data_IF_995672672610
#
_entry.id   IF_995672672610
#
_cell.length_a   1.000
_cell.length_b   1.000
_cell.length_c   1.000
_cell.angle_alpha   90.00
_cell.angle_beta   90.00
_cell.angle_gamma   90.00
#
_symmetry.space_group_name_H-M   'P 1'
#
loop_
_entity.id
_entity.type
_entity.pdbx_description
1 polymer ?
#
# COMPACT_ATOMS: atom_id res chain seq x y z
N UNK A 1 -2.69 3.04 11.90
CA UNK A 1 -2.22 1.76 12.21
C UNK A 1 -1.51 0.73 12.01
N UNK A 2 -0.68 0.42 10.48
CA UNK A 2 0.47 0.04 10.16
C UNK A 2 1.53 0.72 11.06
N UNK A 3 1.96 2.09 11.68
CA UNK A 3 2.92 2.28 12.65
C UNK A 3 2.47 1.83 14.03
N UNK A 4 2.04 2.04 13.99
CA UNK A 4 1.48 2.01 15.42
C UNK A 4 1.91 0.35 15.59
N UNK A 5 0.99 -0.86 14.83
CA UNK A 5 1.30 -2.18 15.06
C UNK A 5 2.93 -2.38 14.99
N UNK A 6 3.91 -1.90 14.19
CA UNK A 6 5.17 -1.79 14.14
C UNK A 6 5.65 -1.70 16.01
N UNK A 7 5.45 0.08 15.83
CA UNK A 7 5.79 0.39 17.30
C UNK A 7 6.10 -0.15 18.11
N UNK A 8 4.56 -0.89 18.16
CA UNK A 8 4.14 -1.65 19.99
C UNK A 8 4.28 -3.03 19.59
N UNK A 9 4.95 -3.88 17.96
CA UNK A 9 5.09 -5.23 18.13
C UNK A 9 4.10 -6.33 18.08
N UNK A 10 2.74 -5.36 17.25
CA UNK A 10 1.32 -5.96 17.41
C UNK A 10 1.69 -7.60 16.07
N UNK A 11 1.13 -8.49 16.81
CA UNK A 11 1.24 -9.62 15.99
C UNK A 11 0.22 -9.94 15.29
N UNK A 12 0.62 -10.25 13.88
CA UNK A 12 -0.35 -9.93 12.69
C UNK A 12 -1.75 -10.91 12.89
N UNK A 13 -2.36 -11.99 14.27
CA UNK A 13 -3.28 -12.30 14.30
C UNK A 13 -4.20 -11.22 15.38
N UNK A 14 -3.28 -10.54 15.86
CA UNK A 14 -4.04 -9.65 17.03
C UNK A 14 -4.60 -8.34 16.40
N UNK A 15 -4.06 -7.68 15.33
CA UNK A 15 -4.13 -6.59 14.23
C UNK A 15 -5.79 -6.52 13.50
N UNK A 16 -6.55 -7.19 13.18
CA UNK A 16 -7.64 -7.18 12.92
C UNK A 16 -9.14 -6.92 14.11
N UNK A 17 -8.59 -7.89 14.93
CA UNK A 17 -9.27 -7.82 16.34
C UNK A 17 -9.20 -6.12 16.68
N UNK A 18 -7.78 -5.34 16.89
CA UNK A 18 -7.55 -4.02 17.39
C UNK A 18 -8.09 -3.03 16.43
N UNK A 19 -7.97 -3.41 15.52
CA UNK A 19 -8.26 -2.57 14.45
C UNK A 19 -10.20 -2.51 14.17
N UNK A 20 -10.50 -3.39 14.33
CA UNK A 20 -12.40 -3.61 14.43
C UNK A 20 -12.54 -3.00 15.66
N UNK A 21 -12.15 -2.96 16.46
CA UNK A 21 -12.64 -2.10 17.76
C UNK A 21 -12.10 -0.65 17.66
N UNK A 22 -11.35 0.08 16.76
CA UNK A 22 -11.57 1.29 16.49
C UNK A 22 -12.20 1.92 15.46
N UNK A 23 -13.50 1.04 14.82
CA UNK A 23 -14.23 1.61 13.77
C UNK A 23 -15.82 1.99 14.58
N UNK A 24 -16.02 2.69 14.27
CA UNK A 24 -16.99 3.69 14.91
C UNK A 24 -18.79 3.41 13.84
N UNK A 25 -19.61 3.40 14.55
CA UNK A 25 -20.73 3.58 14.32
C UNK A 25 -21.05 2.56 13.10
N UNK A 26 -21.82 2.90 12.06
CA UNK A 26 -21.84 2.16 10.88
C UNK A 26 -20.56 0.94 10.64
N UNK A 27 -19.54 1.54 10.42
CA UNK A 27 -17.98 0.85 10.23
C UNK A 27 -18.01 -0.40 11.14
N UNK A 28 -18.13 -0.25 12.03
CA UNK A 28 -18.53 -1.68 13.23
C UNK A 28 -19.86 -1.85 12.72
N UNK A 29 -20.80 -2.03 12.79
CA UNK A 29 -22.19 -2.63 12.57
C UNK A 29 -21.89 -3.28 11.53
N UNK A 30 -21.12 -2.77 10.18
CA UNK A 30 -21.04 -3.32 8.76
C UNK A 30 -20.07 -4.61 9.13
N UNK A 31 -18.94 -4.24 9.64
CA UNK A 31 -17.54 -5.09 10.17
C UNK A 31 -18.05 -6.48 10.70
N UNK A 32 -18.90 -6.66 12.22
CA UNK A 32 -19.57 -7.35 12.88
C UNK A 32 -20.66 -8.31 11.65
N UNK A 33 -21.70 -7.75 11.23
CA UNK A 33 -22.32 -8.74 10.39
C UNK A 33 -21.49 -9.50 9.18
N UNK A 34 -20.41 -8.50 8.63
CA UNK A 34 -19.59 -9.25 7.56
C UNK A 34 -19.05 -10.40 7.75
N UNK A 35 -18.68 -10.29 9.39
CA UNK A 35 -17.26 -11.50 9.44
C UNK A 35 -18.57 -12.58 10.39
N UNK A 36 -19.55 -12.53 10.87
CA UNK A 36 -20.29 -13.22 11.61
C UNK A 36 -21.21 -13.97 10.58
N UNK A 37 -21.21 -13.36 9.17
CA UNK A 37 -21.98 -14.45 8.22
C UNK A 37 -21.00 -14.93 7.11
N UNK A 38 -20.10 -14.22 7.06
CA UNK A 38 -18.88 -14.71 6.15
C UNK A 38 -17.54 -15.74 6.41
N UNK A 39 -17.22 -15.25 7.38
CA UNK A 39 -15.83 -15.81 8.10
C UNK A 39 -15.49 -16.44 8.90
N UNK A 40 -16.83 -16.66 9.61
CA UNK A 40 -16.78 -18.07 10.87
C UNK A 40 -16.07 -18.48 11.64
N UNK A 41 -15.89 -17.26 12.81
CA UNK A 41 -15.18 -17.15 14.07
C UNK A 41 -13.53 -17.24 13.68
N UNK A 42 -13.39 -17.09 12.42
CA UNK A 42 -11.75 -16.91 11.88
C UNK A 42 -11.43 -15.38 11.55
N UNK A 43 -10.34 -14.74 12.28
CA UNK A 43 -9.70 -13.23 11.57
C UNK A 43 -9.44 -13.33 10.25
N UNK A 44 -9.41 -13.11 9.45
CA UNK A 44 -8.92 -12.86 8.46
C UNK A 44 -7.82 -12.23 8.25
N UNK A 45 -6.65 -12.19 7.34
CA UNK A 45 -5.38 -11.67 7.44
C UNK A 45 -5.59 -10.06 7.70
N UNK A 46 -4.80 -9.74 7.97
CA UNK A 46 -4.57 -8.01 8.10
C UNK A 46 -5.03 -7.49 6.43
N UNK A 47 -4.37 -7.88 5.99
CA UNK A 47 -4.45 -7.50 4.16
C UNK A 47 -5.69 -7.47 3.34
N UNK A 48 -5.95 -8.74 4.06
CA UNK A 48 -7.58 -8.82 3.88
C UNK A 48 -8.64 -8.13 4.39
N UNK A 49 -8.60 -7.95 5.71
CA UNK A 49 -9.84 -6.72 6.42
C UNK A 49 -9.15 -5.50 5.71
N UNK A 50 -8.28 -4.94 5.57
CA UNK A 50 -8.01 -3.76 4.36
C UNK A 50 -8.56 -3.88 3.35
N UNK A 51 -8.50 -5.00 2.80
CA UNK A 51 -9.11 -4.92 1.30
C UNK A 51 -10.54 -4.66 0.98
N UNK A 52 -11.20 -5.58 2.38
CA UNK A 52 -12.84 -5.52 2.49
C UNK A 52 -13.46 -3.94 3.22
N UNK A 53 -12.34 -3.69 3.78
CA UNK A 53 -12.77 -2.05 4.35
C UNK A 53 -12.74 -1.26 3.33
N UNK A 54 -11.28 -1.50 2.62
CA UNK A 54 -11.46 -0.30 1.10
C UNK A 54 -12.58 -0.63 0.36
N UNK A 55 -12.88 -1.83 -0.06
CA UNK A 55 -14.15 -2.30 -0.89
C UNK A 55 -15.48 -1.53 -0.46
N UNK A 56 -15.90 -1.55 0.81
CA UNK A 56 -17.03 -1.70 1.50
C UNK A 56 -16.88 0.03 1.49
N UNK A 57 -16.22 0.96 1.88
CA UNK A 57 -16.02 1.97 2.10
C UNK A 57 -15.38 3.28 1.24
N UNK A 58 -15.05 2.48 0.41
CA UNK A 58 -14.59 3.59 -0.74
C UNK A 58 -15.17 3.65 -1.92
N UNK A 59 -15.72 4.53 -2.68
CA UNK A 59 -16.25 3.96 -3.38
C UNK A 59 -15.61 4.22 -4.69
N UNK A 60 -16.19 3.90 -5.76
CA UNK A 60 -15.74 3.21 -7.10
C UNK A 60 -14.88 3.93 -8.11
N UNK A 61 -15.74 5.49 -7.74
CA UNK A 61 -14.73 6.63 -8.77
C UNK A 61 -13.84 7.24 -7.66
N UNK A 62 -13.60 6.95 -6.25
CA UNK A 62 -12.65 7.19 -5.84
C UNK A 62 -11.62 6.34 -5.91
N UNK A 63 -11.69 4.82 -5.90
CA UNK A 63 -10.57 3.83 -6.63
C UNK A 63 -10.38 4.02 -7.85
N UNK A 64 -11.14 4.63 -8.31
CA UNK A 64 -10.38 4.59 -10.09
C UNK A 64 -9.61 6.36 -10.07
N UNK A 65 -10.17 7.40 -8.93
CA UNK A 65 -9.57 8.52 -9.24
C UNK A 65 -8.18 8.49 -8.62
N UNK A 66 -7.52 7.19 -7.36
CA UNK A 66 -6.84 7.34 -7.05
C UNK A 66 -6.27 6.62 -8.09
N UNK A 67 -6.37 5.36 -8.85
CA UNK A 67 -5.24 4.70 -9.51
C UNK A 67 -4.82 5.68 -10.81
N UNK A 68 -5.75 6.66 -11.12
CA UNK A 68 -5.50 7.22 -11.83
C UNK A 68 -4.61 8.43 -11.73
N UNK A 69 -4.74 8.76 -10.96
CA UNK A 69 -3.42 9.95 -10.11
C UNK A 69 -2.57 9.23 -10.07
N UNK A 70 -2.17 8.07 -9.25
CA UNK A 70 -0.75 6.71 -9.26
C UNK A 70 0.07 6.51 -10.61
N UNK A 71 -1.34 6.71 -11.91
CA UNK A 71 -0.34 6.72 -12.73
C UNK A 71 0.10 8.19 -13.36
N UNK A 72 -0.83 8.54 -12.95
CA UNK A 72 0.11 10.63 -13.83
C UNK A 72 1.02 11.16 -13.07
N UNK A 73 1.21 9.94 -11.51
CA UNK A 73 2.08 10.14 -10.67
C UNK A 73 3.93 10.15 -11.76
N UNK A 74 4.24 11.73 -11.37
CA UNK A 74 6.04 12.04 -11.46
C UNK A 74 6.26 12.46 -11.25
N UNK A 75 7.43 12.26 -10.71
CA UNK A 75 8.32 13.17 -9.97
C UNK A 75 8.26 14.90 -10.39
N UNK A 76 8.41 15.29 -11.70
CA UNK A 76 8.29 16.48 -12.50
C UNK A 76 9.34 17.25 -12.08
N UNK A 77 8.67 18.42 -11.72
CA UNK A 77 10.29 19.82 -10.78
C UNK A 77 10.49 19.43 -9.59
N UNK A 78 9.41 18.33 -9.15
CA UNK A 78 9.61 18.26 -7.58
C UNK A 78 10.72 17.32 -7.01
N UNK A 79 11.48 17.34 -5.75
CA UNK A 79 12.52 16.69 -5.65
C UNK A 79 11.80 15.40 -4.79
N UNK A 80 12.72 14.25 -5.17
CA UNK A 80 12.53 12.92 -5.02
C UNK A 80 11.99 12.47 -3.35
N UNK A 81 12.18 13.21 -2.23
CA UNK A 81 11.59 13.16 -1.34
C UNK A 81 9.83 13.74 -1.41
N UNK A 82 9.41 14.66 -1.57
CA UNK A 82 8.26 15.00 -2.09
C UNK A 82 7.83 14.18 -3.03
N UNK A 83 8.38 13.84 -4.08
CA UNK A 83 7.41 12.57 -5.07
C UNK A 83 6.99 11.16 -4.18
N UNK A 84 8.22 10.73 -3.09
CA UNK A 84 8.35 9.91 -2.34
C UNK A 84 7.23 10.07 -1.32
N UNK A 85 6.55 10.88 -0.80
CA UNK A 85 5.75 10.80 0.00
C UNK A 85 4.12 10.90 -0.91
N UNK A 86 4.00 11.34 -1.86
CA UNK A 86 3.30 11.39 -2.27
C UNK A 86 2.57 10.02 -3.16
N UNK A 87 3.66 9.13 -3.97
CA UNK A 87 3.42 8.03 -3.64
C UNK A 87 3.33 7.19 -2.97
N UNK A 88 3.93 7.03 -1.37
CA UNK A 88 3.53 6.42 -0.45
C UNK A 88 2.43 6.56 0.10
N UNK A 89 1.56 7.76 -0.04
CA UNK A 89 0.35 8.19 0.52
C UNK A 89 -0.41 7.19 -0.59
N UNK A 90 -0.37 7.69 -1.44
CA UNK A 90 -1.60 7.01 -2.52
C UNK A 90 -1.61 5.38 -2.76
N UNK A 91 -0.21 5.05 -2.74
CA UNK A 91 0.12 3.62 -2.37
C UNK A 91 -0.60 2.90 -1.17
N UNK A 92 -0.40 3.62 -0.10
CA UNK A 92 -1.05 3.06 1.19
C UNK A 92 -2.51 3.05 1.10
N UNK A 93 -3.62 4.28 0.05
CA UNK A 93 -4.82 4.00 -0.25
C UNK A 93 -5.27 3.02 -0.67
N UNK A 94 -4.47 2.38 -1.43
CA UNK A 94 -4.66 1.71 -2.50
C UNK A 94 -3.79 -0.01 -2.86
N UNK A 95 -3.62 -0.53 -1.55
CA UNK A 95 -2.70 -1.62 -1.20
C UNK A 95 -3.03 -2.63 -2.45
N UNK A 96 -4.04 -2.81 -2.83
CA UNK A 96 -4.14 -4.00 -3.89
C UNK A 96 -4.00 -3.58 -5.24
N UNK A 97 -3.32 -2.40 -5.36
CA UNK A 97 -2.37 -2.02 -7.00
C UNK A 97 -1.03 -2.44 -6.83
N UNK A 98 -0.10 -2.56 -5.71
CA UNK A 98 0.57 -3.13 -5.52
C UNK A 98 0.87 -4.56 -5.28
N UNK A 99 1.69 -5.34 -5.91
CA UNK A 99 1.59 -6.78 -5.64
C UNK A 99 2.61 -7.58 -4.54
N UNK A 100 3.78 -6.49 -5.14
CA UNK A 100 5.23 -7.42 -4.38
C UNK A 100 5.70 -6.04 -3.75
N UNK A 101 6.99 -5.58 -2.99
CA UNK A 101 7.87 -5.01 -2.95
C UNK A 101 8.53 -4.53 -4.28
N UNK A 102 8.66 -5.37 -5.09
CA UNK A 102 10.03 -5.31 -6.20
C UNK A 102 8.29 -4.45 -7.31
N UNK A 103 7.48 -4.89 -7.81
CA UNK A 103 6.18 -3.95 -8.46
C UNK A 103 6.26 -2.75 -7.52
N UNK A 104 5.97 -2.41 -6.50
CA UNK A 104 6.18 -1.01 -5.92
C UNK A 104 7.49 -0.54 -6.68
N UNK A 105 8.88 -1.05 -6.26
CA UNK A 105 9.81 0.09 -6.49
C UNK A 105 9.43 0.05 -8.13
N UNK A 106 9.24 -0.74 -9.58
CA UNK A 106 9.13 -0.58 -10.42
C UNK A 106 7.90 0.37 -10.90
N UNK A 107 7.16 0.66 -10.20
CA UNK A 107 5.78 1.44 -10.54
C UNK A 107 6.50 3.09 -10.09
N UNK A 108 7.59 2.92 -8.83
CA UNK A 108 8.41 4.30 -8.06
C UNK A 108 8.94 4.84 -9.11
N UNK A 109 10.00 3.33 -9.80
CA UNK A 109 11.33 4.15 -10.39
C UNK A 109 10.72 4.20 -11.76
N UNK A 110 9.39 4.43 -12.45
CA UNK A 110 8.70 4.95 -13.83
C UNK A 110 8.14 6.15 -13.58
N UNK A 111 7.59 6.46 -12.22
CA UNK A 111 7.67 8.07 -12.18
C UNK A 111 8.97 8.91 -11.89
N UNK A 112 10.30 8.63 -11.76
CA UNK A 112 11.39 9.31 -11.44
C UNK A 112 11.50 9.96 -12.84
N UNK A 113 12.52 11.25 -12.57
CA UNK A 113 13.16 11.92 -13.88
C UNK A 113 14.02 11.19 -14.62
N UNK A 114 13.97 11.28 -16.08
CA UNK A 114 14.35 10.08 -16.74
C UNK A 114 16.51 10.04 -16.25
N UNK A 115 16.66 11.62 -16.11
CA UNK A 115 18.39 11.42 -15.16
C UNK A 115 18.44 10.87 -14.01
N UNK A 116 17.39 10.37 -12.78
CA UNK A 116 17.90 9.82 -11.98
C UNK A 116 17.33 8.42 -12.34
N UNK A 117 16.26 7.84 -13.21
CA UNK A 117 16.52 6.62 -13.43
C UNK A 117 17.81 5.95 -14.42
N UNK A 118 18.47 6.79 -14.94
CA UNK A 118 19.63 6.79 -15.70
C UNK A 118 20.86 6.52 -14.48
N UNK A 119 20.62 6.88 -13.36
CA UNK A 119 21.82 7.03 -12.28
C UNK A 119 21.70 5.79 -11.44
N UNK A 120 19.96 5.40 -11.11
CA UNK A 120 19.59 3.92 -10.80
C UNK A 120 20.13 2.92 -11.56
N UNK A 121 20.11 2.75 -12.94
CA UNK A 121 20.54 2.01 -13.91
C UNK A 121 21.69 1.37 -13.75
N UNK A 122 22.92 2.69 -13.67
CA UNK A 122 24.07 2.75 -13.77
C UNK A 122 24.69 2.71 -12.62
N UNK A 123 23.62 2.39 -11.54
CA UNK A 123 24.62 2.00 -10.15
C UNK A 123 24.57 0.71 -10.00
N UNK A 124 23.12 0.42 -10.56
CA UNK A 124 22.54 -1.11 -10.43
C UNK A 124 23.31 -1.99 -10.99
N UNK A 125 23.68 -1.70 -12.67
CA UNK A 125 24.04 -2.01 -13.62
C UNK A 125 25.91 -2.43 -13.17
N UNK A 126 26.38 -1.58 -12.39
CA UNK A 126 27.98 -1.28 -11.33
C UNK A 126 28.02 -2.46 -10.47
N UNK A 127 26.38 -2.92 -9.61
CA UNK A 127 26.50 -3.64 -8.57
C UNK A 127 26.38 -5.06 -9.27
N UNK A 128 25.63 -5.51 -10.66
CA UNK A 128 25.96 -6.58 -10.65
C UNK A 128 27.20 -7.07 -11.79
N UNK A 129 28.50 -6.97 -12.09
CA UNK A 129 29.59 -7.35 -12.59
C UNK A 129 30.51 -7.94 -11.61
N UNK A 130 30.24 -8.05 -10.61
CA UNK A 130 31.25 -8.93 -9.46
C UNK A 130 30.87 -10.48 -9.34
N UNK A 131 30.47 -11.47 -10.41
CA UNK A 131 29.89 -12.72 -10.47
C UNK A 131 30.30 -13.30 -11.37
N UNK A 132 31.95 -12.34 -12.48
CA UNK A 132 32.53 -13.47 -13.44
C UNK A 132 33.61 -14.42 -13.01
N UNK A 133 33.76 -15.10 -12.50
CA UNK A 133 34.89 -16.29 -12.68
C UNK A 133 34.16 -17.56 -11.81
#
# INVERSE_FOLDING_TARGET
MEKLFRDLHIEELDRVPLAAHCLEKDAYSWWISHFERKLGSIYPSWEEFRRLLYEQYFKDSTKQSLERELERLKQGNRTVGEYERDFSRIVSLIPFVVRDEYHKARMFARGLKPSIRLLIASHGALTFDERTI
#
